data_IF_345806806632
#
_entry.id   IF_345806806632
#
_cell.length_a   1.000
_cell.length_b   1.000
_cell.length_c   1.000
_cell.angle_alpha   90.00
_cell.angle_beta   90.00
_cell.angle_gamma   90.00
#
_symmetry.space_group_name_H-M   'P 1'
#
loop_
_entity.id
_entity.type
_entity.pdbx_description
1 polymer ?
#
# COMPACT_ATOMS: atom_id res chain seq x y z
N UNK A 1 30.19 8.24 -25.31
CA UNK A 1 29.54 9.38 -25.83
C UNK A 1 28.47 9.01 -25.36
N UNK A 2 27.58 9.54 -24.78
CA UNK A 2 25.88 9.10 -24.87
C UNK A 2 25.53 9.77 -25.48
N UNK A 3 24.74 9.24 -26.88
CA UNK A 3 23.86 9.90 -27.74
C UNK A 3 22.71 10.79 -27.28
N UNK A 4 22.90 11.84 -27.25
CA UNK A 4 21.99 12.93 -27.23
C UNK A 4 20.82 12.55 -27.91
N UNK A 5 19.47 11.97 -27.75
CA UNK A 5 18.62 11.86 -28.90
C UNK A 5 18.06 13.52 -29.04
N UNK A 6 17.89 13.60 -30.42
CA UNK A 6 17.61 15.09 -30.55
C UNK A 6 16.33 15.65 -29.96
N UNK A 7 15.85 16.77 -29.14
CA UNK A 7 14.76 17.12 -28.80
C UNK A 7 13.82 17.36 -29.97
N UNK A 8 12.08 16.66 -29.44
CA UNK A 8 10.94 16.79 -30.57
C UNK A 8 10.46 18.04 -31.20
N UNK A 9 10.36 18.00 -32.71
CA UNK A 9 9.83 19.19 -32.75
C UNK A 9 8.68 19.69 -31.68
N UNK A 10 7.59 19.14 -31.42
CA UNK A 10 6.67 19.47 -30.49
C UNK A 10 6.97 20.23 -29.02
N UNK A 11 8.37 19.43 -28.63
CA UNK A 11 8.77 20.10 -27.16
C UNK A 11 9.32 21.24 -27.62
N UNK A 12 10.23 21.68 -28.47
CA UNK A 12 11.08 22.87 -29.67
C UNK A 12 9.77 24.05 -29.84
N UNK A 13 8.58 23.54 -30.46
CA UNK A 13 7.85 24.43 -30.53
C UNK A 13 6.79 24.65 -29.02
N UNK A 14 6.61 23.89 -28.27
CA UNK A 14 6.07 24.30 -26.98
C UNK A 14 7.35 25.04 -26.13
N UNK A 15 8.61 24.97 -26.38
CA UNK A 15 9.64 26.24 -25.78
C UNK A 15 9.47 27.09 -26.40
N UNK A 16 9.60 27.48 -27.38
CA UNK A 16 9.44 28.25 -28.27
C UNK A 16 8.18 29.48 -28.14
N UNK A 17 7.12 28.91 -27.81
CA UNK A 17 5.86 29.51 -27.12
C UNK A 17 5.73 30.07 -25.71
N UNK A 18 6.34 29.38 -24.99
CA UNK A 18 6.39 29.34 -23.99
C UNK A 18 7.33 30.85 -23.25
N UNK A 19 8.05 31.20 -24.58
CA UNK A 19 8.96 32.43 -24.03
C UNK A 19 7.94 33.41 -23.86
N UNK A 20 6.94 33.75 -24.71
CA UNK A 20 5.87 34.59 -24.35
C UNK A 20 4.52 33.90 -23.43
N UNK A 21 4.77 34.39 -22.62
CA UNK A 21 3.38 33.55 -21.79
C UNK A 21 1.92 34.00 -22.48
N UNK A 22 1.68 35.39 -23.16
CA UNK A 22 0.76 36.53 -23.30
C UNK A 22 -0.17 35.69 -24.22
N UNK A 23 1.07 35.30 -26.04
CA UNK A 23 0.46 34.25 -27.27
C UNK A 23 0.35 33.04 -26.52
N UNK A 24 1.12 32.35 -25.94
CA UNK A 24 0.66 31.27 -25.52
C UNK A 24 -0.38 30.90 -25.02
N UNK A 25 -0.96 31.64 -23.76
CA UNK A 25 -2.23 32.12 -23.14
C UNK A 25 -3.10 32.20 -24.04
N UNK A 26 -2.76 32.99 -25.25
CA UNK A 26 -3.89 33.30 -26.19
C UNK A 26 -3.85 31.80 -27.08
N UNK A 27 -2.84 31.08 -27.26
CA UNK A 27 -3.27 30.07 -28.29
C UNK A 27 -4.18 29.11 -27.42
N UNK A 28 -4.14 28.85 -26.68
CA UNK A 28 -4.86 27.59 -25.70
C UNK A 28 -6.39 27.68 -26.56
N UNK A 29 -6.60 28.70 -26.68
CA UNK A 29 -8.03 28.83 -27.75
C UNK A 29 -8.27 27.82 -29.28
N UNK A 30 -7.14 28.02 -29.37
CA UNK A 30 -7.07 27.17 -31.06
C UNK A 30 -6.31 25.99 -31.08
N UNK A 31 -5.54 25.50 -30.04
CA UNK A 31 -4.55 24.56 -29.71
C UNK A 31 -5.63 23.22 -29.97
N UNK A 32 -5.16 22.10 -30.85
CA UNK A 32 -5.50 21.19 -30.90
C UNK A 32 -5.20 20.30 -29.29
N UNK A 33 -5.92 19.50 -28.82
CA UNK A 33 -6.09 18.87 -27.39
C UNK A 33 -5.00 17.77 -27.48
N UNK A 34 -3.89 17.41 -28.50
CA UNK A 34 -3.12 16.41 -28.49
C UNK A 34 -2.10 17.36 -28.14
N UNK A 35 -2.13 18.77 -28.00
CA UNK A 35 -0.78 19.78 -27.55
C UNK A 35 -1.09 20.04 -26.53
N UNK A 36 -2.29 19.71 -26.08
CA UNK A 36 -2.39 20.15 -24.50
C UNK A 36 -0.90 19.59 -23.17
N UNK A 37 -0.93 18.31 -23.42
CA UNK A 37 0.18 17.39 -22.72
C UNK A 37 1.57 17.95 -22.62
N UNK A 38 1.90 17.87 -24.35
CA UNK A 38 3.40 18.87 -23.99
C UNK A 38 3.59 19.64 -23.56
N UNK A 39 2.98 20.84 -24.26
CA UNK A 39 2.65 22.28 -23.71
C UNK A 39 2.81 22.17 -21.83
N UNK A 40 1.94 21.58 -21.37
CA UNK A 40 1.82 21.31 -20.15
C UNK A 40 2.95 21.23 -19.10
N UNK A 41 3.60 19.64 -19.42
CA UNK A 41 4.70 19.56 -18.98
C UNK A 41 6.43 20.82 -19.27
N UNK A 42 6.02 21.14 -20.54
CA UNK A 42 6.97 22.19 -20.75
C UNK A 42 6.88 23.72 -19.77
N UNK A 43 5.22 23.94 -19.44
CA UNK A 43 5.44 25.07 -18.97
C UNK A 43 5.53 24.51 -17.64
N UNK A 44 5.45 23.36 -17.12
CA UNK A 44 5.58 22.81 -15.36
C UNK A 44 7.16 22.65 -15.00
N UNK A 45 7.78 22.28 -16.63
CA UNK A 45 9.41 22.71 -16.25
C UNK A 45 10.06 23.96 -16.41
N UNK A 46 9.23 24.73 -17.20
CA UNK A 46 9.93 26.36 -17.65
C UNK A 46 8.98 26.91 -16.35
N UNK A 47 8.39 26.16 -15.38
CA UNK A 47 7.57 27.21 -13.89
C UNK A 47 6.68 27.99 -14.85
N UNK A 48 6.19 28.33 -15.72
CA UNK A 48 5.03 28.84 -16.52
C UNK A 48 3.90 29.42 -15.44
N UNK A 49 3.62 29.54 -14.47
CA UNK A 49 2.38 29.59 -13.22
C UNK A 49 1.26 30.04 -14.18
N UNK A 50 1.47 31.34 -14.78
CA UNK A 50 0.38 32.07 -15.45
C UNK A 50 -0.69 30.95 -16.75
N UNK A 51 0.78 30.52 -17.43
CA UNK A 51 0.22 29.38 -18.48
C UNK A 51 -0.06 28.33 -18.08
N UNK A 52 0.02 28.17 -16.94
CA UNK A 52 -0.47 26.35 -16.16
C UNK A 52 -1.90 26.67 -15.63
N UNK A 53 -2.15 28.15 -15.16
CA UNK A 53 -3.84 28.37 -14.40
C UNK A 53 -4.65 27.98 -15.74
N UNK A 54 -3.95 29.28 -16.86
CA UNK A 54 -4.86 29.05 -17.97
C UNK A 54 -5.43 27.43 -18.50
N UNK A 55 -4.12 26.87 -18.97
CA UNK A 55 -4.62 26.00 -19.08
C UNK A 55 -5.50 24.74 -18.36
N UNK A 56 -5.41 25.08 -16.85
CA UNK A 56 -5.99 23.92 -16.43
C UNK A 56 -7.84 24.74 -16.84
N UNK A 57 -8.04 25.79 -16.79
CA UNK A 57 -9.29 26.09 -17.30
C UNK A 57 -10.02 25.48 -18.71
N UNK A 58 -8.58 25.51 -19.46
CA UNK A 58 -9.70 24.72 -20.46
C UNK A 58 -8.94 23.65 -20.87
N UNK A 59 -8.65 22.87 -19.50
CA UNK A 59 -8.24 21.51 -19.90
C UNK A 59 -8.83 20.35 -20.70
N UNK A 60 -8.55 19.97 -21.96
CA UNK A 60 -9.51 19.37 -22.62
C UNK A 60 -9.66 17.47 -22.46
N UNK A 61 -9.07 17.35 -21.29
CA UNK A 61 -9.46 15.85 -20.42
C UNK A 61 -9.94 16.23 -19.49
N UNK A 62 -11.07 14.87 -19.29
CA UNK A 62 -11.58 14.45 -17.95
C UNK A 62 -10.79 14.72 -16.49
N UNK A 63 -9.53 14.00 -16.96
CA UNK A 63 -8.30 13.88 -15.21
C UNK A 63 -7.15 14.53 -16.22
N UNK A 64 -6.65 15.52 -14.89
CA UNK A 64 -5.71 15.93 -14.69
C UNK A 64 -4.73 15.12 -13.56
N UNK A 65 -3.30 14.44 -14.34
CA UNK A 65 -2.79 13.67 -13.34
C UNK A 65 -1.67 14.34 -13.11
N UNK A 66 -1.57 15.40 -11.78
CA UNK A 66 -0.60 16.14 -11.66
C UNK A 66 0.79 15.66 -11.01
N UNK A 67 -0.04 15.03 -9.72
CA UNK A 67 0.79 14.25 -8.90
C UNK A 67 1.73 13.64 -9.54
N UNK A 68 1.65 13.17 -10.98
CA UNK A 68 2.29 12.13 -12.02
C UNK A 68 3.49 12.51 -12.54
N UNK A 69 3.65 14.17 -12.39
CA UNK A 69 4.77 15.01 -13.02
C UNK A 69 5.68 15.79 -11.27
N UNK A 70 4.93 15.43 -10.45
CA UNK A 70 5.61 16.09 -9.36
C UNK A 70 6.28 15.03 -8.97
N UNK A 71 7.56 14.53 -8.44
CA UNK A 71 8.30 13.51 -8.05
C UNK A 71 8.18 14.14 -6.14
N UNK A 72 7.75 15.40 -6.00
CA UNK A 72 7.79 16.32 -4.82
C UNK A 72 6.67 17.10 -5.12
N UNK A 73 5.61 17.34 -3.88
CA UNK A 73 4.80 18.32 -4.29
C UNK A 73 5.77 19.71 -4.10
N UNK A 74 5.66 20.81 -4.91
CA UNK A 74 6.10 21.91 -5.64
C UNK A 74 5.07 23.05 -5.48
N UNK A 75 5.26 23.70 -4.37
CA UNK A 75 4.00 24.66 -3.57
C UNK A 75 3.51 25.57 -5.10
N UNK A 76 4.33 26.31 -5.56
CA UNK A 76 3.75 27.21 -6.35
C UNK A 76 3.04 26.73 -7.86
N UNK A 77 3.82 25.57 -8.17
CA UNK A 77 2.71 24.32 -9.54
C UNK A 77 1.31 24.36 -8.62
N UNK A 78 1.15 24.08 -7.34
CA UNK A 78 0.45 23.65 -7.22
C UNK A 78 -0.70 24.91 -6.48
N UNK A 79 -0.15 25.98 -6.33
CA UNK A 79 -0.77 27.31 -5.91
C UNK A 79 -1.86 27.73 -7.79
N UNK A 80 -0.57 27.68 -8.12
CA UNK A 80 -0.90 27.64 -10.08
C UNK A 80 -2.32 26.95 -10.49
N UNK A 81 -2.25 25.80 -10.09
CA UNK A 81 -3.35 25.10 -10.59
C UNK A 81 -4.63 25.42 -10.06
N UNK A 82 -4.34 25.41 -8.58
CA UNK A 82 -5.58 25.73 -7.71
C UNK A 82 -6.35 27.14 -7.99
N UNK A 83 -5.25 28.09 -8.07
CA UNK A 83 -5.82 29.69 -8.43
C UNK A 83 -6.66 29.31 -10.31
N UNK A 84 -6.20 28.55 -11.19
CA UNK A 84 -7.26 28.05 -12.51
C UNK A 84 -8.31 27.40 -11.69
N UNK A 85 -8.27 26.51 -11.06
CA UNK A 85 -9.68 25.82 -10.49
C UNK A 85 -10.44 27.20 -9.78
N UNK A 86 -9.97 27.84 -9.20
CA UNK A 86 -11.07 29.38 -8.52
C UNK A 86 -11.76 29.81 -9.48
N UNK A 87 -11.07 30.03 -10.23
CA UNK A 87 -11.79 30.92 -12.02
C UNK A 87 -12.90 29.87 -12.43
N UNK A 88 -12.01 28.53 -12.87
CA UNK A 88 -13.19 27.71 -13.67
C UNK A 88 -14.15 27.14 -12.05
N UNK A 89 -14.08 27.43 -11.00
CA UNK A 89 -15.36 27.06 -10.44
C UNK A 89 -16.23 28.25 -9.89
N UNK A 90 -16.00 29.49 -10.56
CA UNK A 90 -16.30 31.14 -10.16
C UNK A 90 -17.17 31.08 -11.20
N UNK A 91 -17.02 30.52 -12.45
CA UNK A 91 -17.90 30.51 -13.75
C UNK A 91 -19.59 29.69 -13.60
N UNK A 92 -19.95 30.32 -13.85
CA UNK A 92 -21.37 29.93 -14.28
C UNK A 92 -21.63 29.00 -15.29
N UNK A 93 -21.18 29.14 -15.92
CA UNK A 93 -20.92 28.08 -17.54
C UNK A 93 -19.41 27.99 -17.41
N UNK A 94 -19.30 26.60 -17.73
CA UNK A 94 -18.09 26.03 -17.68
C UNK A 94 -17.90 26.01 -19.42
N UNK A 95 -16.43 26.54 -19.84
CA UNK A 95 -15.47 26.40 -21.06
C UNK A 95 -16.11 25.73 -21.97
N UNK A 96 -16.47 25.91 -22.94
CA UNK A 96 -16.80 24.63 -23.98
C UNK A 96 -15.67 23.27 -24.04
N UNK A 97 -14.02 23.96 -24.22
CA UNK A 97 -13.23 23.10 -23.76
C UNK A 97 -12.41 22.59 -22.84
N UNK A 98 -13.00 22.87 -21.81
CA UNK A 98 -13.01 22.60 -20.34
C UNK A 98 -13.73 21.21 -19.68
N UNK A 99 -13.24 20.16 -19.87
CA UNK A 99 -13.29 18.44 -19.58
C UNK A 99 -13.47 17.84 -18.19
N UNK A 100 -12.75 18.49 -17.70
CA UNK A 100 -11.79 18.82 -16.21
C UNK A 100 -12.74 18.34 -15.45
N UNK A 101 -13.11 17.16 -14.45
CA UNK A 101 -13.43 16.38 -13.59
C UNK A 101 -13.06 16.08 -12.19
N UNK A 102 -11.51 15.76 -12.51
CA UNK A 102 -10.70 15.36 -11.57
C UNK A 102 -8.84 15.58 -11.64
N UNK A 103 -8.89 16.57 -10.53
CA UNK A 103 -7.33 17.01 -10.58
C UNK A 103 -7.27 15.32 -9.39
N UNK A 104 -5.91 15.18 -9.92
CA UNK A 104 -5.40 13.89 -9.39
C UNK A 104 -3.71 14.40 -9.19
N UNK A 105 -3.62 14.05 -7.66
CA UNK A 105 -2.45 14.86 -7.30
C UNK A 105 -1.23 13.40 -6.39
N UNK A 106 -2.19 12.34 -6.62
CA UNK A 106 -1.16 10.75 -6.60
C UNK A 106 -0.40 10.75 -7.42
N UNK A 107 0.78 10.13 -6.72
CA UNK A 107 2.15 10.04 -7.12
C UNK A 107 1.91 8.57 -8.30
N UNK A 108 1.11 9.14 -9.61
CA UNK A 108 0.53 7.83 -10.61
C UNK A 108 0.07 9.00 -11.52
N UNK A 109 -0.02 8.08 -12.91
CA UNK A 109 -0.53 8.74 -14.35
C UNK A 109 0.82 9.05 -14.53
N UNK A 110 2.06 8.33 -14.45
CA UNK A 110 3.39 8.69 -15.21
C UNK A 110 3.08 8.04 -16.33
N UNK A 111 2.18 7.04 -16.78
CA UNK A 111 2.08 6.11 -17.93
C UNK A 111 1.52 7.34 -19.30
N UNK A 112 0.43 8.68 -18.83
CA UNK A 112 -0.36 8.98 -19.36
C UNK A 112 0.60 10.21 -20.01
N UNK A 113 1.98 10.64 -19.04
CA UNK A 113 2.63 11.47 -19.45
C UNK A 113 3.86 11.63 -20.57
N UNK A 114 4.27 9.52 -20.21
CA UNK A 114 5.67 9.08 -21.05
C UNK A 114 5.03 8.82 -22.17
N UNK A 115 3.62 8.91 -22.46
CA UNK A 115 3.01 8.46 -23.94
C UNK A 115 3.38 9.94 -24.70
N UNK A 116 3.40 11.04 -24.09
CA UNK A 116 3.73 12.38 -24.30
C UNK A 116 5.13 12.85 -24.58
N UNK A 117 5.81 12.31 -23.79
CA UNK A 117 7.41 12.74 -23.36
C UNK A 117 8.41 12.13 -24.81
N UNK A 118 7.40 10.74 -25.29
CA UNK A 118 8.27 10.25 -26.62
C UNK A 118 9.12 9.57 -25.92
N UNK A 119 9.59 8.48 -25.03
CA UNK A 119 9.99 7.66 -24.27
C UNK A 119 9.70 6.39 -24.88
N UNK A 120 10.70 5.29 -26.02
CA UNK A 120 9.97 4.05 -26.52
C UNK A 120 9.22 3.09 -25.93
N UNK A 121 8.28 3.27 -25.51
CA UNK A 121 7.26 1.82 -25.16
C UNK A 121 6.03 1.86 -25.66
N UNK A 122 6.29 0.82 -26.50
CA UNK A 122 5.18 0.33 -27.26
C UNK A 122 4.07 -0.70 -26.27
N UNK A 123 3.30 0.34 -25.35
CA UNK A 123 1.81 -0.04 -25.30
C UNK A 123 0.84 0.44 -26.66
N UNK A 124 0.21 -0.43 -26.69
CA UNK A 124 -1.08 -0.64 -27.45
C UNK A 124 -1.69 0.26 -27.42
N UNK A 125 -2.13 1.59 -27.73
CA UNK A 125 -2.64 2.55 -27.66
C UNK A 125 -4.16 2.96 -27.74
N UNK A 126 -5.36 1.43 -27.98
CA UNK A 126 -6.33 1.65 -28.66
C UNK A 126 -7.37 1.67 -27.01
N UNK A 127 -6.66 0.85 -25.79
CA UNK A 127 -7.22 0.76 -24.56
C UNK A 127 -7.32 1.46 -23.74
N UNK A 128 -6.37 2.90 -23.70
CA UNK A 128 -6.31 4.16 -22.56
C UNK A 128 -6.98 4.90 -23.36
N UNK A 129 -6.81 5.11 -24.72
CA UNK A 129 -7.82 6.63 -25.62
C UNK A 129 -9.80 6.03 -25.42
N UNK A 130 -9.64 5.08 -25.16
CA UNK A 130 -11.35 4.30 -25.18
C UNK A 130 -11.70 4.71 -23.75
N UNK A 131 -11.00 5.27 -22.80
CA UNK A 131 -11.40 5.34 -21.41
C UNK A 131 -11.20 6.84 -21.25
N UNK A 132 -10.55 7.70 -21.90
CA UNK A 132 -10.51 9.15 -22.27
C UNK A 132 -11.32 9.45 -23.06
N UNK A 133 -12.30 8.94 -24.08
CA UNK A 133 -13.09 9.29 -24.88
C UNK A 133 -14.72 8.50 -24.66
N UNK A 134 -14.84 8.40 -23.58
CA UNK A 134 -16.44 8.21 -23.31
C UNK A 134 -17.11 9.53 -22.69
N UNK A 135 -18.08 9.90 -24.13
CA UNK A 135 -19.01 10.98 -24.25
C UNK A 135 -19.80 10.73 -23.19
N UNK A 136 -19.66 10.86 -21.73
CA UNK A 136 -20.82 11.14 -21.01
C UNK A 136 -22.41 12.21 -21.55
N UNK A 137 -23.58 11.96 -22.00
CA UNK A 137 -24.79 12.64 -22.24
C UNK A 137 -24.40 14.00 -21.76
N UNK A 138 -24.96 15.02 -22.14
CA UNK A 138 -24.54 16.64 -22.01
C UNK A 138 -26.44 16.66 -20.82
N UNK A 139 -25.89 16.45 -19.87
CA UNK A 139 -27.54 16.81 -18.70
C UNK A 139 -26.74 17.86 -18.29
N UNK A 140 -27.71 19.06 -18.52
CA UNK A 140 -27.39 20.48 -17.64
C UNK A 140 -28.04 20.75 -16.58
N UNK A 141 -27.34 19.21 -15.48
CA UNK A 141 -27.08 19.74 -14.41
C UNK A 141 -25.84 20.80 -13.12
N UNK A 142 -26.40 21.14 -12.54
CA UNK A 142 -25.18 22.01 -11.63
C UNK A 142 -24.15 21.08 -11.48
N UNK A 143 -23.15 21.49 -12.06
CA UNK A 143 -21.64 21.38 -12.17
C UNK A 143 -21.39 20.11 -10.80
N UNK A 144 -21.24 19.02 -11.18
CA UNK A 144 -20.96 17.90 -10.19
C UNK A 144 -19.85 18.40 -9.49
N UNK A 145 -19.49 18.13 -8.39
CA UNK A 145 -18.01 18.75 -7.75
C UNK A 145 -16.97 18.20 -8.32
N UNK A 146 -16.41 19.17 -8.43
CA UNK A 146 -14.88 18.66 -9.28
C UNK A 146 -14.23 17.29 -8.17
N UNK A 147 -13.85 16.40 -8.57
CA UNK A 147 -13.18 15.35 -7.75
C UNK A 147 -11.57 15.46 -7.65
N UNK A 148 -10.93 15.61 -6.05
CA UNK A 148 -9.59 16.19 -6.21
C UNK A 148 -8.82 14.05 -5.66
N UNK A 149 -8.44 13.97 -6.38
CA UNK A 149 -7.26 13.07 -5.59
C UNK A 149 -6.33 13.03 -4.95
N UNK A 150 -5.63 12.27 -3.27
CA UNK A 150 -4.52 12.58 -2.83
C UNK A 150 -4.27 11.02 -2.39
N UNK A 151 -3.44 10.88 -2.10
CA UNK A 151 -2.77 9.74 -0.52
C UNK A 151 -2.40 10.44 0.20
N UNK A 152 -2.57 10.04 1.25
CA UNK A 152 -2.36 10.92 2.31
C UNK A 152 -1.11 10.41 3.57
N UNK A 153 -0.09 10.83 3.72
CA UNK A 153 0.64 10.46 4.70
C UNK A 153 0.64 11.51 6.00
N UNK A 154 0.06 10.80 6.89
CA UNK A 154 0.17 11.99 8.52
C UNK A 154 1.39 11.56 9.18
N UNK A 155 2.33 12.27 9.38
CA UNK A 155 3.37 12.44 10.61
C UNK A 155 3.23 13.51 10.93
N UNK A 156 3.80 13.28 12.15
CA UNK A 156 4.24 14.47 13.27
C UNK A 156 5.58 15.57 12.67
N UNK A 157 4.93 16.57 12.58
CA UNK A 157 5.88 17.80 11.75
C UNK A 157 5.77 17.53 10.39
N UNK A 158 5.32 16.75 9.70
CA UNK A 158 5.99 16.69 8.53
C UNK A 158 4.28 16.83 7.18
N UNK A 159 3.47 17.63 7.48
CA UNK A 159 2.83 18.88 7.01
C UNK A 159 3.47 19.67 6.32
N UNK A 160 4.19 19.44 5.07
CA UNK A 160 4.96 20.78 4.22
C UNK A 160 3.70 21.40 3.82
N UNK A 161 4.18 22.59 3.61
CA UNK A 161 3.28 23.57 3.21
C UNK A 161 2.56 23.81 2.10
N UNK A 162 2.84 22.91 0.92
CA UNK A 162 1.72 22.26 0.05
C UNK A 162 0.12 21.90 0.76
N UNK A 163 0.44 20.77 1.80
CA UNK A 163 -0.70 19.67 1.93
C UNK A 163 -1.42 20.89 3.02
N UNK A 164 -1.04 21.71 3.92
CA UNK A 164 -1.38 22.66 4.73
C UNK A 164 -2.29 23.54 3.67
N UNK A 165 -1.82 24.30 2.56
CA UNK A 165 -2.18 24.91 1.82
C UNK A 165 -3.40 24.59 0.97
N UNK A 166 -3.50 23.05 0.40
CA UNK A 166 -4.50 22.35 -0.20
C UNK A 166 -5.57 22.07 0.58
N UNK A 167 -5.31 21.74 1.83
CA UNK A 167 -6.62 21.38 3.13
C UNK A 167 -7.11 22.76 3.48
N UNK A 168 -6.58 24.22 3.50
CA UNK A 168 -7.26 25.32 3.53
C UNK A 168 -8.01 25.00 2.58
N UNK A 169 -7.49 25.49 1.43
CA UNK A 169 -8.13 25.55 0.22
C UNK A 169 -8.89 24.96 0.03
N UNK A 170 -9.08 23.45 0.11
CA UNK A 170 -10.59 22.55 0.18
C UNK A 170 -11.53 23.03 1.00
N UNK A 171 -11.59 23.33 2.40
CA UNK A 171 -12.01 23.79 3.61
C UNK A 171 -12.74 25.13 2.98
N UNK A 172 -12.43 26.29 2.37
CA UNK A 172 -13.33 27.45 2.08
C UNK A 172 -13.84 26.92 1.06
N UNK A 173 -13.95 25.86 -0.01
CA UNK A 173 -14.38 25.19 -1.06
C UNK A 173 -15.51 24.02 -0.90
N UNK A 174 -15.80 23.99 0.51
CA UNK A 174 -17.10 22.95 0.84
C UNK A 174 -18.32 23.37 -0.07
N UNK A 175 -18.15 21.62 -0.62
CA UNK A 175 -19.78 21.74 -1.79
C UNK A 175 -19.33 22.07 -2.87
N UNK A 176 -18.49 22.80 -3.46
CA UNK A 176 -17.51 22.63 -5.13
C UNK A 176 -16.61 21.34 -4.85
N UNK A 177 -16.26 21.14 -4.19
CA UNK A 177 -14.91 20.05 -4.20
C UNK A 177 -15.35 19.33 -3.10
N UNK A 178 -14.78 17.51 -3.93
CA UNK A 178 -14.72 16.01 -3.32
C UNK A 178 -13.66 15.79 -3.08
N UNK A 179 -12.68 16.25 -1.76
CA UNK A 179 -11.27 15.56 -1.81
C UNK A 179 -11.24 14.03 -1.16
N UNK A 180 -11.04 13.57 -2.23
CA UNK A 180 -11.05 11.76 -2.22
C UNK A 180 -9.82 11.24 -1.70
N UNK A 181 -9.14 10.43 -0.78
CA UNK A 181 -8.12 9.99 -0.53
C UNK A 181 -8.29 8.43 -0.61
N UNK A 182 -8.18 7.27 -1.43
CA UNK A 182 -7.71 6.03 -1.57
C UNK A 182 -6.92 5.88 -0.81
N UNK A 183 -5.73 6.11 -0.28
CA UNK A 183 -4.42 5.16 0.83
C UNK A 183 -4.50 6.53 2.08
N UNK A 184 -4.74 6.12 2.81
CA UNK A 184 -4.41 6.80 4.19
C UNK A 184 -3.13 6.17 4.81
N UNK A 185 -2.07 6.92 4.98
CA UNK A 185 -1.23 5.99 6.22
C UNK A 185 -0.78 7.20 7.26
N UNK A 186 -1.02 6.53 8.53
CA UNK A 186 -1.04 7.91 10.04
C UNK A 186 0.02 7.66 10.95
N UNK A 187 0.76 7.94 11.24
CA UNK A 187 2.15 7.87 11.87
C UNK A 187 2.50 9.08 12.81
N UNK A 188 0.97 9.94 12.92
CA UNK A 188 1.01 10.81 13.84
C UNK A 188 0.38 10.42 14.96
N UNK A 189 1.15 11.35 16.42
CA UNK A 189 0.34 11.26 17.68
C UNK A 189 -0.80 12.70 17.69
N UNK A 190 -0.80 13.32 16.90
CA UNK A 190 -1.51 14.31 17.39
C UNK A 190 -3.33 14.03 16.90
N UNK A 191 -3.84 14.27 17.86
CA UNK A 191 -5.56 13.61 17.52
C UNK A 191 -6.22 14.91 17.14
N UNK A 192 -5.84 16.42 16.77
CA UNK A 192 -6.39 17.51 16.71
C UNK A 192 -6.00 17.13 14.98
N UNK A 193 -4.82 17.08 14.66
CA UNK A 193 -4.42 16.77 13.01
C UNK A 193 -5.52 15.76 12.39
N UNK A 194 -5.59 14.51 13.34
CA UNK A 194 -6.31 13.47 12.61
C UNK A 194 -7.98 13.95 12.41
N UNK A 195 -8.70 14.26 13.27
CA UNK A 195 -9.60 15.35 13.53
C UNK A 195 -9.78 16.15 12.32
N UNK A 196 -8.91 16.64 12.08
CA UNK A 196 -8.79 18.00 10.96
C UNK A 196 -9.36 17.34 9.79
N UNK A 197 -8.16 16.18 9.60
CA UNK A 197 -7.84 16.35 7.79
C UNK A 197 -9.90 15.41 7.32
N UNK A 198 -9.92 14.43 9.14
CA UNK A 198 -11.53 13.44 8.64
C UNK A 198 -12.43 14.68 8.79
N UNK A 199 -12.54 15.65 8.92
CA UNK A 199 -13.78 17.05 8.24
C UNK A 199 -13.55 17.10 7.14
N UNK A 200 -12.51 17.01 6.30
CA UNK A 200 -12.12 17.53 4.85
C UNK A 200 -12.29 16.32 3.71
N UNK A 201 -11.90 15.26 4.71
CA UNK A 201 -11.61 13.96 3.38
C UNK A 201 -12.34 13.50 3.78
N UNK A 202 -13.49 12.86 2.08
CA UNK A 202 -14.42 11.97 2.22
C UNK A 202 -13.88 10.16 2.68
N UNK A 203 -14.42 9.86 3.86
CA UNK A 203 -13.99 8.26 4.49
C UNK A 203 -14.57 7.86 3.95
N UNK A 204 -15.93 7.72 3.58
CA UNK A 204 -16.12 6.34 2.27
C UNK A 204 -15.24 6.36 0.87
N UNK A 205 -14.23 7.01 0.40
CA UNK A 205 -13.77 6.79 -0.49
C UNK A 205 -12.14 6.34 -0.23
N UNK A 206 -11.85 5.92 1.16
CA UNK A 206 -11.15 5.22 1.93
C UNK A 206 -10.86 4.04 1.62
N UNK A 207 -9.63 3.00 0.74
CA UNK A 207 -9.50 2.06 0.56
C UNK A 207 -8.60 1.25 1.51
N UNK A 208 -7.74 2.10 1.71
CA UNK A 208 -6.04 1.03 2.69
C UNK A 208 -5.76 2.01 3.17
N UNK A 209 -5.70 1.49 4.45
CA UNK A 209 -5.20 2.53 5.55
C UNK A 209 -4.19 1.65 6.48
N UNK A 210 -2.96 2.53 6.57
CA UNK A 210 -1.69 1.69 6.95
C UNK A 210 -1.53 2.72 8.80
N UNK A 211 -2.12 1.86 9.52
CA UNK A 211 -1.75 2.44 10.99
C UNK A 211 -0.33 1.81 11.44
N UNK A 212 0.33 2.60 11.38
CA UNK A 212 1.73 3.18 12.20
C UNK A 212 2.00 3.96 13.52
N UNK A 213 1.78 2.78 14.88
CA UNK A 213 1.91 3.48 15.96
C UNK A 213 2.95 3.79 16.99
N UNK A 214 3.14 4.33 17.79
CA UNK A 214 4.48 3.84 18.67
C UNK A 214 3.77 2.91 20.05
N UNK A 215 4.62 2.45 20.75
CA UNK A 215 4.49 1.42 21.61
C UNK A 215 2.97 1.59 22.22
N UNK A 216 2.51 2.76 22.61
CA UNK A 216 1.17 2.78 23.41
C UNK A 216 -0.10 2.41 22.25
N UNK A 217 0.02 1.43 22.65
CA UNK A 217 -1.73 0.91 21.72
C UNK A 217 -3.00 1.60 21.94
N UNK A 218 -3.14 2.39 23.09
CA UNK A 218 -4.26 3.01 23.70
C UNK A 218 -4.64 3.98 22.53
N UNK A 219 -3.67 4.32 21.87
CA UNK A 219 -3.98 5.27 20.44
C UNK A 219 -4.92 4.95 19.50
N UNK A 220 -4.57 3.29 19.36
CA UNK A 220 -5.53 2.62 18.16
C UNK A 220 -7.01 2.16 18.81
N UNK A 221 -6.94 2.31 20.41
CA UNK A 221 -8.83 2.24 20.90
C UNK A 221 -9.33 3.73 20.66
N UNK A 222 -8.37 4.82 20.43
CA UNK A 222 -8.99 5.94 19.62
C UNK A 222 -9.53 6.12 18.60
N UNK A 223 -8.71 5.41 17.78
CA UNK A 223 -8.75 5.37 16.30
C UNK A 223 -9.89 4.63 16.02
N UNK A 224 -10.49 3.51 16.07
CA UNK A 224 -11.24 2.48 16.51
C UNK A 224 -12.79 2.90 15.73
N UNK A 225 -13.25 4.45 16.52
CA UNK A 225 -14.61 4.75 15.96
C UNK A 225 -14.73 5.77 14.51
N UNK A 226 -12.98 6.09 14.71
CA UNK A 226 -13.03 6.82 13.28
C UNK A 226 -12.84 6.03 11.78
N UNK A 227 -12.33 4.58 12.24
CA UNK A 227 -12.15 3.45 11.35
C UNK A 227 -13.61 2.89 11.01
N UNK A 228 -14.45 3.35 11.69
CA UNK A 228 -16.01 2.71 11.77
C UNK A 228 -17.29 4.08 10.65
N UNK A 229 -16.41 4.63 10.27
CA UNK A 229 -16.71 5.73 9.58
C UNK A 229 -16.20 5.66 7.79
N UNK A 230 -15.23 5.09 7.64
CA UNK A 230 -14.64 4.53 6.45
C UNK A 230 -15.08 2.90 6.04
N UNK A 231 -16.12 3.06 5.17
CA UNK A 231 -16.92 2.19 4.89
C UNK A 231 -16.48 0.68 4.36
N UNK A 232 -15.36 1.66 3.17
CA UNK A 232 -15.23 0.96 2.08
C UNK A 232 -13.78 0.59 2.30
N UNK A 233 -13.33 0.30 3.75
CA UNK A 233 -12.03 0.01 3.62
C UNK A 233 -11.57 -1.77 3.31
N UNK A 234 -10.71 -1.63 2.63
CA UNK A 234 -10.13 -2.81 1.52
C UNK A 234 -8.89 -3.87 1.96
N UNK A 235 -8.17 -2.95 2.72
CA UNK A 235 -6.86 -2.96 2.87
C UNK A 235 -6.37 -2.19 4.31
N UNK A 236 -5.97 -3.34 5.30
CA UNK A 236 -5.63 -2.42 6.97
C UNK A 236 -4.15 -3.33 6.99
N UNK A 237 -3.44 -2.45 7.34
CA UNK A 237 -1.75 -2.61 7.80
C UNK A 237 -2.16 -2.18 9.46
N UNK A 238 -1.41 -2.56 9.96
CA UNK A 238 -0.79 -2.36 11.39
C UNK A 238 0.36 -2.57 11.48
N UNK A 239 1.25 -1.43 11.90
CA UNK A 239 3.04 -1.99 12.70
C UNK A 239 2.93 -0.77 13.52
N UNK A 240 3.75 -1.31 13.99
CA UNK A 240 4.70 -0.33 15.45
C UNK A 240 5.26 0.29 14.77
N UNK A 241 5.99 2.11 14.95
CA UNK A 241 6.89 2.74 14.78
C UNK A 241 8.05 2.26 15.44
N UNK A 242 9.09 1.73 14.78
CA UNK A 242 10.58 0.65 15.63
C UNK A 242 11.20 2.50 15.70
N UNK A 243 11.63 3.11 16.81
CA UNK A 243 12.58 4.04 17.04
C UNK A 243 13.68 3.35 15.77
N UNK A 244 14.51 4.19 15.66
CA UNK A 244 16.15 4.28 15.20
C UNK A 244 17.06 3.79 16.16
N UNK A 245 17.00 2.46 17.36
CA UNK A 245 18.10 2.38 17.51
C UNK A 245 17.96 0.88 18.47
N UNK A 246 17.72 -0.45 17.98
CA UNK A 246 17.94 -1.40 18.60
C UNK A 246 19.69 -1.76 19.24
N UNK A 247 19.76 -0.77 20.25
CA UNK A 247 21.17 -0.63 21.05
C UNK A 247 20.25 -0.59 22.51
N UNK A 248 21.12 -1.82 22.95
CA UNK A 248 20.86 -1.85 24.25
C UNK A 248 19.42 -2.23 25.24
N UNK A 249 19.13 -3.45 25.61
CA UNK A 249 17.95 -3.52 27.04
C UNK A 249 16.98 -2.85 27.14
N UNK A 250 16.47 -2.85 26.40
CA UNK A 250 14.65 -2.29 27.43
C UNK A 250 13.96 -3.58 27.62
N UNK A 251 13.97 -3.58 28.65
CA UNK A 251 13.03 -5.01 29.62
C UNK A 251 11.87 -4.06 29.08
N UNK A 252 11.01 -5.08 28.46
CA UNK A 252 9.85 -4.84 28.37
C UNK A 252 8.86 -5.00 29.47
N UNK A 253 8.57 -3.67 30.17
CA UNK A 253 7.69 -4.02 30.77
C UNK A 253 6.60 -4.19 30.12
N UNK A 254 5.55 -5.83 30.68
CA UNK A 254 4.68 -5.99 29.84
C UNK A 254 3.45 -5.24 30.76
N UNK A 255 3.03 -4.02 30.41
CA UNK A 255 1.95 -3.80 31.07
C UNK A 255 0.63 -4.44 30.60
N UNK A 256 0.03 -4.83 31.52
CA UNK A 256 -1.22 -5.94 31.09
C UNK A 256 -2.61 -5.29 30.78
N UNK A 257 -2.53 -4.37 29.71
CA UNK A 257 -3.98 -3.67 29.04
C UNK A 257 -3.68 -3.51 27.47
N UNK A 258 -2.76 -4.84 26.88
CA UNK A 258 -2.26 -4.72 25.96
C UNK A 258 -3.23 -5.42 24.89
N UNK A 259 -3.94 -6.54 25.39
CA UNK A 259 -4.60 -7.25 24.95
C UNK A 259 -5.66 -6.69 24.23
N UNK A 260 -6.60 -6.52 25.04
CA UNK A 260 -7.81 -5.75 24.49
C UNK A 260 -8.04 -4.93 23.37
N UNK A 261 -7.35 -4.39 22.74
CA UNK A 261 -7.25 -3.16 21.94
C UNK A 261 -6.85 -3.63 21.11
N UNK A 262 -6.14 -4.59 20.02
CA UNK A 262 -6.78 -5.15 18.86
C UNK A 262 -8.01 -5.77 18.88
N UNK A 263 -8.36 -6.64 19.84
CA UNK A 263 -9.53 -7.44 20.06
C UNK A 263 -10.61 -6.27 19.83
N UNK A 264 -10.80 -5.10 19.97
CA UNK A 264 -11.56 -3.72 20.07
C UNK A 264 -11.49 -3.43 18.97
N UNK A 265 -10.59 -3.29 17.76
CA UNK A 265 -10.02 -2.71 16.99
C UNK A 265 -10.86 -3.80 15.73
N UNK A 266 -10.42 -5.28 15.89
CA UNK A 266 -10.82 -5.83 14.90
C UNK A 266 -12.38 -6.38 15.08
N UNK A 267 -12.97 -6.09 16.63
CA UNK A 267 -14.59 -6.26 16.53
C UNK A 267 -15.07 -5.50 16.10
N UNK A 268 -14.27 -4.13 16.26
CA UNK A 268 -15.64 -2.55 16.09
C UNK A 268 -15.03 -2.39 14.22
N UNK A 269 -13.80 -2.80 13.55
CA UNK A 269 -13.74 -2.69 12.24
C UNK A 269 -14.66 -4.01 10.91
N UNK A 270 -14.81 -5.36 12.09
CA UNK A 270 -16.06 -6.49 11.68
C UNK A 270 -17.05 -5.83 11.66
N UNK A 271 -17.64 -5.08 12.49
CA UNK A 271 -19.32 -4.44 12.42
C UNK A 271 -19.67 -3.71 11.60
N UNK A 272 -18.33 -2.61 11.46
CA UNK A 272 -18.44 -1.06 10.97
C UNK A 272 -18.35 -1.09 8.95
N UNK A 273 -17.03 -2.01 8.60
CA UNK A 273 -17.46 -2.11 7.23
C UNK A 273 -18.42 -2.72 6.20
N UNK A 274 -18.59 -2.41 5.59
CA UNK A 274 -19.92 -2.60 4.40
C UNK A 274 -19.24 -3.78 3.75
N UNK A 275 -18.04 -3.71 2.94
CA UNK A 275 -17.19 -4.42 2.37
C UNK A 275 -15.98 -5.32 2.62
N UNK A 276 -16.24 -6.54 2.36
CA UNK A 276 -15.59 -7.75 2.92
C UNK A 276 -13.80 -6.76 2.77
N UNK A 277 -12.85 -7.57 3.69
CA UNK A 277 -11.78 -6.68 3.74
C UNK A 277 -10.69 -8.21 2.53
N UNK A 278 -9.93 -7.74 2.21
CA UNK A 278 -8.77 -8.17 1.17
C UNK A 278 -7.59 -8.64 1.59
N UNK A 279 -6.87 -7.46 2.20
CA UNK A 279 -5.88 -7.52 2.74
C UNK A 279 -5.64 -7.15 4.32
N UNK A 280 -5.17 -8.12 5.15
CA UNK A 280 -4.62 -7.84 6.43
C UNK A 280 -3.19 -7.63 6.81
N UNK A 281 -2.41 -6.97 7.00
CA UNK A 281 -1.13 -6.90 7.78
C UNK A 281 -0.92 -6.57 9.08
N UNK A 282 -0.59 -7.59 9.81
CA UNK A 282 -0.06 -7.23 10.90
C UNK A 282 0.81 -7.74 11.58
N UNK A 283 1.73 -6.59 11.64
CA UNK A 283 3.43 -7.15 11.73
C UNK A 283 3.86 -6.44 12.96
N UNK A 284 4.83 -7.40 13.16
CA UNK A 284 5.69 -6.58 14.96
C UNK A 284 5.03 -6.55 16.07
N UNK A 285 3.87 -6.63 15.73
CA UNK A 285 2.54 -6.81 16.76
C UNK A 285 2.54 -7.90 18.13
N UNK A 286 2.15 -7.71 19.12
CA UNK A 286 2.02 -8.59 20.43
C UNK A 286 0.56 -8.65 19.97
N UNK A 287 -0.06 -9.99 19.43
CA UNK A 287 -1.26 -10.78 19.09
C UNK A 287 -1.11 -11.59 20.51
N UNK A 288 -3.03 -11.72 20.82
CA UNK A 288 -3.24 -12.93 21.73
C UNK A 288 -4.21 -14.00 20.58
N UNK A 289 -4.55 -15.01 21.35
CA UNK A 289 -5.21 -16.10 21.10
C UNK A 289 -7.07 -15.43 20.99
N UNK A 290 -7.37 -14.25 21.51
CA UNK A 290 -8.37 -13.83 21.92
C UNK A 290 -8.42 -12.82 20.13
N UNK A 291 -7.77 -12.44 20.25
CA UNK A 291 -7.41 -11.19 18.91
C UNK A 291 -7.60 -12.41 17.16
N UNK A 292 -6.97 -13.37 17.21
CA UNK A 292 -6.87 -14.03 16.47
C UNK A 292 -8.28 -15.07 16.09
N UNK A 293 -8.84 -15.03 17.31
CA UNK A 293 -10.15 -15.84 17.44
C UNK A 293 -11.26 -14.82 17.01
N UNK A 294 -11.21 -13.79 16.92
CA UNK A 294 -12.20 -12.32 16.70
C UNK A 294 -11.90 -12.42 15.15
N UNK A 295 -10.16 -12.11 14.68
CA UNK A 295 -10.46 -12.36 13.58
C UNK A 295 -10.80 -13.11 13.16
N UNK A 296 -10.91 -14.19 13.44
CA UNK A 296 -11.29 -15.77 12.39
C UNK A 296 -12.95 -15.93 12.60
N UNK A 297 -13.69 -15.44 13.77
CA UNK A 297 -15.13 -15.37 13.63
C UNK A 297 -15.54 -14.22 12.78
N UNK A 298 -14.74 -13.39 12.30
CA UNK A 298 -15.32 -12.06 11.46
C UNK A 298 -15.75 -12.66 10.27
N UNK A 299 -17.08 -12.11 9.93
CA UNK A 299 -17.52 -12.65 8.18
C UNK A 299 -16.80 -11.93 7.17
N UNK A 300 -16.13 -10.81 7.96
CA UNK A 300 -15.70 -9.86 6.83
C UNK A 300 -14.27 -10.47 6.01
N UNK A 301 -13.75 -11.23 6.60
CA UNK A 301 -12.43 -11.65 6.41
C UNK A 301 -12.93 -13.30 5.21
N UNK A 302 -14.04 -13.77 5.11
CA UNK A 302 -14.12 -14.66 3.34
C UNK A 302 -13.72 -14.82 2.51
N UNK A 303 -13.57 -13.24 2.57
CA UNK A 303 -12.76 -12.63 0.91
C UNK A 303 -11.49 -12.24 0.98
N UNK A 304 -10.90 -12.84 1.70
CA UNK A 304 -9.54 -12.40 2.29
C UNK A 304 -8.35 -12.88 1.55
N UNK A 305 -7.53 -12.74 1.13
CA UNK A 305 -6.62 -12.44 -0.60
C UNK A 305 -5.36 -12.46 0.34
N UNK A 306 -5.06 -11.42 0.87
CA UNK A 306 -3.44 -11.48 1.76
C UNK A 306 -3.59 -11.51 3.16
N UNK A 307 -3.01 -12.60 3.64
CA UNK A 307 -3.25 -12.13 5.29
C UNK A 307 -0.80 -11.77 5.79
N UNK A 308 -0.53 -11.27 6.04
CA UNK A 308 0.52 -10.90 6.35
C UNK A 308 0.76 -10.71 8.14
N UNK A 309 1.48 -11.79 8.95
CA UNK A 309 1.01 -11.38 10.67
C UNK A 309 3.05 -11.92 10.55
N UNK A 310 3.87 -11.01 9.47
CA UNK A 310 5.57 -11.17 9.91
C UNK A 310 5.69 -10.55 11.46
N UNK A 311 6.86 -10.83 12.17
CA UNK A 311 7.15 -10.59 13.71
C UNK A 311 6.32 -10.49 14.49
N UNK A 312 4.93 -11.51 13.99
CA UNK A 312 4.21 -11.96 15.46
C UNK A 312 4.46 -12.94 15.92
N UNK A 313 4.53 -12.84 17.27
CA UNK A 313 5.31 -14.74 18.23
C UNK A 313 3.83 -15.49 18.20
N UNK A 314 3.80 -16.55 17.28
CA UNK A 314 3.22 -17.36 17.51
C UNK A 314 3.13 -18.82 17.95
N UNK A 315 4.16 -18.94 18.79
CA UNK A 315 5.34 -20.18 19.03
C UNK A 315 4.16 -20.69 20.52
N UNK A 316 3.32 -19.55 21.20
CA UNK A 316 2.78 -20.54 22.34
C UNK A 316 0.76 -20.76 22.33
N UNK A 317 0.72 -20.09 20.65
CA UNK A 317 -0.22 -19.87 20.20
C UNK A 317 -1.47 -21.77 19.60
N UNK A 318 -2.28 -22.10 20.55
CA UNK A 318 -2.89 -23.52 20.08
C UNK A 318 -3.04 -23.32 18.45
N UNK A 319 -2.60 -24.31 18.13
CA UNK A 319 -2.81 -24.44 16.41
C UNK A 319 -3.92 -24.45 15.74
N UNK A 320 -4.86 -25.14 16.67
CA UNK A 320 -6.12 -24.97 16.33
C UNK A 320 -6.87 -23.60 15.27
N UNK A 321 -6.30 -22.68 16.26
CA UNK A 321 -6.91 -21.25 16.48
C UNK A 321 -6.15 -20.77 14.61
N UNK A 322 -5.12 -21.21 14.30
CA UNK A 322 -4.48 -20.69 13.16
C UNK A 322 -5.20 -21.70 11.94
N UNK A 323 -4.90 -22.98 12.05
CA UNK A 323 -5.83 -23.74 11.42
C UNK A 323 -7.31 -23.25 10.72
N UNK A 324 -7.78 -23.15 12.06
CA UNK A 324 -9.66 -22.43 11.40
C UNK A 324 -9.19 -20.83 10.95
N UNK A 325 -8.57 -20.29 11.18
CA UNK A 325 -8.55 -18.91 10.21
C UNK A 325 -7.99 -19.30 8.57
N UNK A 326 -6.94 -20.15 8.82
CA UNK A 326 -6.47 -20.65 7.31
C UNK A 326 -8.05 -20.96 6.74
N UNK A 327 -8.54 -22.42 7.21
CA UNK A 327 -9.29 -23.01 6.52
C UNK A 327 -10.21 -21.88 6.09
N UNK A 328 -10.94 -21.20 6.79
CA UNK A 328 -12.04 -19.69 6.77
C UNK A 328 -11.43 -18.77 5.28
N UNK A 329 -10.57 -18.96 4.99
CA UNK A 329 -9.84 -17.66 3.97
C UNK A 329 -9.40 -18.60 3.10
N UNK A 330 -9.21 -20.24 2.86
CA UNK A 330 -8.00 -21.08 1.97
C UNK A 330 -8.81 -20.98 0.87
N UNK A 331 -10.09 -20.52 0.04
CA UNK A 331 -10.89 -20.62 -0.94
C UNK A 331 -10.58 -19.35 -1.82
N UNK A 332 -9.86 -18.32 -0.99
CA UNK A 332 -9.94 -16.38 -1.46
C UNK A 332 -8.19 -16.33 -1.32
N UNK A 333 -7.60 -16.88 -0.47
CA UNK A 333 -6.27 -16.30 -0.23
C UNK A 333 -4.74 -16.66 -0.82
N UNK A 334 -4.74 -15.52 -1.50
CA UNK A 334 -3.39 -15.76 -2.48
C UNK A 334 -1.92 -14.98 -2.00
N UNK A 335 -1.87 -14.83 -0.92
CA UNK A 335 -0.84 -14.33 -0.15
C UNK A 335 -0.74 -14.72 1.25
N UNK A 336 0.07 -15.35 1.76
CA UNK A 336 0.49 -15.45 2.59
C UNK A 336 1.83 -15.54 3.76
N UNK A 337 2.31 -14.34 4.64
CA UNK A 337 2.96 -14.08 4.97
C UNK A 337 3.26 -14.45 6.37
N UNK A 338 4.19 -15.56 6.92
CA UNK A 338 4.53 -15.84 8.46
C UNK A 338 6.06 -15.83 8.90
N UNK A 339 6.59 -14.68 8.17
CA UNK A 339 7.75 -14.50 8.36
C UNK A 339 8.35 -14.05 10.10
N UNK A 340 9.41 -14.61 10.59
CA UNK A 340 9.89 -14.28 11.67
C UNK A 340 8.69 -14.36 12.72
N UNK A 341 7.82 -15.80 12.89
CA UNK A 341 6.73 -15.42 13.86
C UNK A 341 6.97 -16.80 15.03
N UNK A 342 8.30 -17.13 15.11
CA UNK A 342 8.17 -18.02 15.93
C UNK A 342 7.81 -19.42 16.05
N UNK A 343 7.67 -20.04 14.58
CA UNK A 343 6.72 -21.12 14.33
C UNK A 343 8.05 -22.50 14.92
N UNK A 344 7.42 -22.82 15.12
CA UNK A 344 8.45 -24.59 15.51
C UNK A 344 7.77 -25.74 14.35
N UNK A 345 8.91 -26.90 14.38
CA UNK A 345 8.25 -27.55 13.74
C UNK A 345 7.19 -28.23 14.10
N UNK A 346 6.48 -28.88 15.20
CA UNK A 346 4.96 -29.14 15.74
C UNK A 346 4.28 -27.88 15.25
N UNK A 347 4.13 -26.95 15.41
CA UNK A 347 3.12 -25.77 14.75
C UNK A 347 3.30 -25.92 13.69
N UNK A 348 3.95 -25.79 12.33
CA UNK A 348 4.10 -26.03 11.23
C UNK A 348 3.82 -26.77 10.68
N UNK A 349 4.02 -28.43 11.51
CA UNK A 349 3.16 -29.72 10.80
C UNK A 349 1.85 -30.04 10.97
N UNK A 350 1.44 -28.83 12.14
CA UNK A 350 -0.15 -28.86 12.49
C UNK A 350 -0.80 -27.99 11.35
N UNK A 351 -0.11 -27.20 10.74
CA UNK A 351 -0.90 -26.15 9.80
C UNK A 351 -0.96 -26.67 8.60
N UNK A 352 0.09 -27.63 8.18
CA UNK A 352 0.30 -28.26 6.61
C UNK A 352 -1.18 -28.59 6.28
N UNK A 353 -2.01 -29.31 6.96
CA UNK A 353 -3.45 -29.40 6.06
C UNK A 353 -4.05 -28.41 5.88
N UNK A 354 -4.45 -27.72 6.66
CA UNK A 354 -4.99 -26.40 6.37
C UNK A 354 -4.46 -25.43 5.38
N UNK A 355 -2.61 -25.31 5.03
CA UNK A 355 -2.48 -24.95 3.87
C UNK A 355 -2.84 -25.26 2.67
N UNK A 356 -2.52 -26.69 2.70
CA UNK A 356 -2.66 -27.58 1.82
C UNK A 356 -4.07 -27.32 0.80
N UNK A 357 -5.08 -26.72 1.60
CA UNK A 357 -6.18 -26.44 1.09
C UNK A 357 -6.64 -25.16 0.25
N UNK A 358 -5.50 -23.98 0.89
CA UNK A 358 -5.37 -22.87 0.11
C UNK A 358 -5.01 -23.01 -1.52
N UNK A 359 -5.85 -23.71 -2.01
CA UNK A 359 -5.72 -23.60 -3.60
C UNK A 359 -5.55 -22.30 -4.38
N UNK A 360 -6.12 -20.88 -3.88
CA UNK A 360 -5.34 -19.77 -4.67
C UNK A 360 -4.08 -19.04 -4.06
N UNK A 361 -3.38 -19.96 -3.44
CA UNK A 361 -2.42 -19.46 -2.64
C UNK A 361 -1.18 -19.52 -3.70
N UNK A 362 -0.95 -17.85 -4.06
CA UNK A 362 0.17 -17.94 -4.82
C UNK A 362 1.96 -17.85 -4.54
N UNK A 363 1.68 -16.69 -2.94
CA UNK A 363 2.56 -16.48 -2.75
C UNK A 363 2.52 -16.92 -1.08
N UNK A 364 3.76 -17.68 -0.88
CA UNK A 364 4.34 -18.42 0.42
C UNK A 364 5.85 -17.87 1.24
N UNK A 365 5.41 -17.10 2.46
CA UNK A 365 6.45 -16.41 2.90
C UNK A 365 6.78 -17.05 4.64
N UNK A 366 8.09 -18.17 4.64
CA UNK A 366 8.21 -18.24 6.33
C UNK A 366 9.47 -18.22 6.93
N UNK A 367 10.44 -17.15 6.26
CA UNK A 367 11.36 -16.76 6.70
C UNK A 367 11.76 -16.48 7.96
N UNK A 368 12.85 -16.88 8.32
CA UNK A 368 13.39 -16.25 9.60
C UNK A 368 12.42 -17.00 11.14
N UNK A 369 11.75 -18.50 10.35
CA UNK A 369 11.31 -19.47 11.52
C UNK A 369 12.58 -20.48 11.67
N UNK A 370 12.71 -21.50 12.64
CA UNK A 370 13.46 -22.07 12.97
C UNK A 370 13.02 -23.66 12.91
N UNK A 371 12.79 -24.32 11.44
CA UNK A 371 12.15 -25.20 10.79
C UNK A 371 12.79 -26.42 10.16
N UNK A 372 13.14 -27.57 10.56
CA UNK A 372 14.44 -28.96 10.26
C UNK A 372 13.94 -29.08 9.07
N UNK A 373 14.54 -29.75 8.25
CA UNK A 373 14.85 -30.05 6.87
C UNK A 373 13.55 -30.76 6.72
N UNK A 374 13.35 -32.27 7.78
CA UNK A 374 12.36 -32.88 7.37
C UNK A 374 10.95 -32.33 7.43
N UNK A 375 10.71 -31.36 8.44
CA UNK A 375 9.59 -30.37 7.92
C UNK A 375 9.12 -29.53 6.81
N UNK A 376 9.84 -28.90 6.23
CA UNK A 376 10.30 -28.52 5.44
C UNK A 376 9.90 -29.67 3.99
N UNK A 377 10.50 -30.64 3.79
CA UNK A 377 10.37 -31.88 2.89
C UNK A 377 8.72 -32.16 2.89
N UNK A 378 8.38 -32.51 4.08
CA UNK A 378 7.46 -33.01 4.55
C UNK A 378 6.35 -31.58 3.95
N UNK A 379 6.14 -30.16 4.43
CA UNK A 379 5.44 -28.91 3.66
C UNK A 379 5.39 -28.89 1.95
N UNK A 380 6.67 -29.54 1.06
CA UNK A 380 6.84 -29.06 0.15
C UNK A 380 6.14 -30.39 -0.63
N UNK A 381 5.97 -31.65 -0.16
CA UNK A 381 5.22 -32.64 -0.70
C UNK A 381 3.68 -32.50 -0.44
N UNK A 382 3.12 -32.01 0.91
CA UNK A 382 1.97 -31.93 1.02
C UNK A 382 1.06 -30.15 -0.07
N UNK A 383 2.11 -29.59 -0.37
CA UNK A 383 1.65 -28.12 -1.07
C UNK A 383 1.90 -28.40 -2.90
N UNK A 384 2.21 -29.93 -2.79
CA UNK A 384 2.98 -30.23 -4.29
C UNK A 384 1.30 -30.10 -5.37
N UNK A 385 0.16 -30.74 -4.84
CA UNK A 385 -0.87 -29.89 -5.44
C UNK A 385 -1.57 -28.88 -5.54
N UNK A 386 -0.81 -27.23 -4.82
CA UNK A 386 -1.30 -26.04 -4.95
C UNK A 386 -0.80 -25.75 -6.49
N UNK A 387 -1.12 -25.85 -7.49
CA UNK A 387 -1.18 -25.55 -8.56
C UNK A 387 -0.63 -23.71 -9.08
N UNK A 388 -1.18 -22.51 -8.08
CA UNK A 388 -1.52 -21.61 -8.45
C UNK A 388 -0.18 -20.91 -7.28
N UNK A 389 0.32 -21.59 -6.87
CA UNK A 389 1.78 -21.08 -6.13
C UNK A 389 2.90 -21.23 -6.59
N UNK A 390 3.41 -20.02 -7.03
CA UNK A 390 4.35 -19.53 -7.64
C UNK A 390 5.60 -18.79 -7.09
N UNK A 391 5.71 -18.29 -6.15
CA UNK A 391 6.48 -17.82 -5.22
C UNK A 391 6.69 -17.97 -3.49
N UNK A 392 7.39 -18.91 -3.49
CA UNK A 392 8.09 -19.59 -2.08
C UNK A 392 9.03 -19.08 -1.48
N UNK A 393 9.22 -18.69 -0.05
CA UNK A 393 10.18 -18.13 0.43
C UNK A 393 10.15 -18.22 1.93
N UNK A 394 11.34 -19.72 2.03
CA UNK A 394 11.85 -20.72 2.98
C UNK A 394 13.19 -20.07 3.97
N UNK A 395 12.88 -20.44 5.80
CA UNK A 395 13.95 -20.38 6.22
C UNK A 395 15.39 -21.52 5.38
N UNK A 396 16.18 -20.61 5.66
CA UNK A 396 17.49 -21.85 5.68
C UNK A 396 16.72 -23.19 7.07
N UNK A 397 17.43 -24.53 6.39
CA UNK A 397 16.73 -25.42 7.35
C UNK A 397 17.34 -25.45 8.97
N UNK A 398 17.19 -25.58 10.08
CA UNK A 398 17.82 -25.64 11.06
C UNK A 398 19.37 -26.06 11.26
N UNK A 399 19.63 -27.10 10.45
CA UNK A 399 20.53 -28.06 10.66
C UNK A 399 21.63 -27.65 9.46
N UNK A 400 21.15 -26.47 9.26
CA UNK A 400 22.50 -25.65 8.72
C UNK A 400 23.06 -24.58 9.80
N UNK A 401 22.87 -24.79 10.86
CA UNK A 401 23.15 -24.24 11.72
C UNK A 401 23.86 -24.64 12.88
N UNK A 402 25.01 -23.78 13.44
CA UNK A 402 25.87 -24.75 14.37
C UNK A 402 24.93 -24.68 15.86
N UNK A 403 25.46 -25.05 16.93
CA UNK A 403 24.90 -25.20 18.17
C UNK A 403 24.59 -23.57 18.68
N UNK A 404 25.83 -22.89 18.46
CA UNK A 404 26.15 -21.44 18.25
C UNK A 404 25.23 -20.06 17.43
N UNK A 405 24.60 -21.11 16.92
CA UNK A 405 23.70 -20.41 15.79
C UNK A 405 24.57 -19.79 14.14
N UNK A 406 25.36 -19.96 14.08
CA UNK A 406 26.03 -19.76 13.14
C UNK A 406 25.84 -20.22 11.71
N UNK A 407 25.85 -19.84 10.84
CA UNK A 407 25.41 -20.68 9.48
C UNK A 407 26.51 -21.40 9.01
N UNK A 408 26.52 -22.83 8.66
CA UNK A 408 27.23 -23.53 8.06
C UNK A 408 27.10 -23.58 6.24
N UNK A 409 28.14 -22.68 5.53
CA UNK A 409 27.39 -22.86 4.16
C UNK A 409 27.55 -24.10 3.64
N UNK A 410 28.36 -25.02 4.08
CA UNK A 410 28.99 -26.25 3.11
C UNK A 410 27.17 -27.26 3.32
N UNK A 411 26.94 -27.12 4.76
CA UNK A 411 25.80 -28.03 4.85
C UNK A 411 24.69 -27.35 4.44
N UNK A 412 24.74 -25.84 4.55
CA UNK A 412 23.49 -25.89 3.54
C UNK A 412 23.28 -25.77 2.65
N UNK A 413 24.64 -26.40 1.21
CA UNK A 413 24.85 -26.39 0.05
C UNK A 413 24.65 -27.94 -0.11
N UNK A 414 24.53 -28.38 0.74
CA UNK A 414 23.93 -29.91 0.87
C UNK A 414 22.79 -30.06 0.52
N UNK A 415 21.97 -29.38 1.83
CA UNK A 415 20.43 -29.34 2.58
C UNK A 415 19.44 -28.84 0.72
N UNK A 416 20.48 -27.84 0.45
CA UNK A 416 19.83 -27.32 -0.78
C UNK A 416 19.61 -28.25 -1.50
N UNK A 417 20.48 -28.91 -2.24
CA UNK A 417 20.45 -29.74 -3.43
C UNK A 417 19.44 -30.96 -2.83
N UNK A 418 19.41 -31.37 -1.32
CA UNK A 418 18.56 -32.42 -1.37
C UNK A 418 17.31 -31.47 -1.23
N UNK A 419 16.91 -30.55 -1.40
CA UNK A 419 15.53 -29.93 -1.52
C UNK A 419 15.17 -29.95 -3.43
N UNK A 420 16.08 -29.57 -4.03
CA UNK A 420 16.07 -29.38 -5.25
C UNK A 420 15.73 -30.93 -6.14
N UNK A 421 17.18 -32.01 -5.35
CA UNK A 421 16.03 -33.02 -6.20
C UNK A 421 14.77 -33.79 -5.55
N UNK A 422 14.37 -33.10 -4.41
CA UNK A 422 12.91 -33.51 -3.99
C UNK A 422 12.04 -33.15 -4.87
N UNK A 423 11.88 -31.38 -5.19
CA UNK A 423 11.17 -30.64 -5.86
C UNK A 423 11.63 -31.33 -7.59
N UNK A 424 12.34 -31.68 -7.85
CA UNK A 424 12.41 -32.35 -9.31
C UNK A 424 11.73 -33.84 -9.42
N UNK A 425 11.56 -34.68 -8.33
CA UNK A 425 11.12 -35.71 -8.22
C UNK A 425 9.55 -35.80 -8.38
N UNK A 426 9.32 -34.42 -7.57
CA UNK A 426 7.84 -33.96 -7.79
C UNK A 426 7.44 -33.64 -9.09
N UNK A 427 7.97 -33.21 -9.42
CA UNK A 427 7.96 -33.08 -10.89
C UNK A 427 7.18 -31.95 -11.66
N UNK A 428 7.14 -30.68 -10.51
CA UNK A 428 6.42 -29.74 -10.74
C UNK A 428 7.53 -28.50 -10.44
N UNK A 429 8.38 -27.39 -11.91
CA UNK A 429 9.41 -26.73 -11.76
C UNK A 429 8.43 -25.44 -10.73
N UNK A 430 9.02 -25.78 -9.57
CA UNK A 430 8.53 -24.43 -8.75
C UNK A 430 9.80 -23.80 -8.27
N UNK A 431 9.53 -22.61 -8.10
CA UNK A 431 10.71 -21.10 -7.44
C UNK A 431 10.99 -21.09 -5.97
N UNK A 432 11.67 -21.71 -5.39
CA UNK A 432 11.97 -21.69 -3.99
C UNK A 432 12.84 -20.82 -3.91
N UNK A 433 12.89 -20.09 -2.50
CA UNK A 433 13.63 -19.15 -2.19
C UNK A 433 14.47 -19.76 -1.31
N UNK A 434 15.44 -20.15 -0.48
CA UNK A 434 15.95 -20.30 1.10
C UNK A 434 16.84 -19.06 1.51
N UNK A 435 16.65 -18.34 2.78
CA UNK A 435 16.86 -16.81 3.39
C UNK A 435 17.61 -17.35 4.59
N UNK A 436 18.93 -16.50 4.43
CA UNK A 436 19.58 -16.92 5.53
C UNK A 436 18.60 -15.99 6.90
N UNK A 437 18.71 -16.46 8.10
CA UNK A 437 18.45 -15.76 8.57
C UNK A 437 19.68 -15.58 10.21
N UNK A 438 20.14 -14.48 10.84
CA UNK A 438 20.57 -14.71 11.88
C UNK A 438 19.70 -14.95 13.20
N UNK A 439 20.01 -16.38 13.56
CA UNK A 439 19.56 -16.97 14.88
C UNK A 439 19.56 -16.52 16.35
N UNK A 440 20.94 -15.47 16.35
CA UNK A 440 20.65 -14.98 17.47
C UNK A 440 20.01 -14.55 18.18
N UNK A 441 19.02 -13.62 17.31
CA UNK A 441 17.95 -13.20 18.10
C UNK A 441 16.95 -13.93 18.89
N UNK A 442 16.49 -14.98 17.68
CA UNK A 442 15.93 -16.36 18.06
C UNK A 442 15.96 -16.58 19.39
N UNK A 443 17.11 -17.20 19.44
CA UNK A 443 18.08 -18.26 20.58
C UNK A 443 17.84 -17.61 22.39
N UNK A 444 17.97 -15.87 21.99
CA UNK A 444 17.68 -15.12 23.29
C UNK A 444 16.04 -14.81 23.37
N UNK A 445 15.24 -14.96 22.99
CA UNK A 445 13.98 -15.06 23.28
C UNK A 445 13.96 -16.26 23.65
N UNK A 446 14.35 -17.98 23.00
CA UNK A 446 13.81 -19.06 24.01
C UNK A 446 14.28 -19.55 25.02
N UNK A 447 15.61 -19.04 25.19
CA UNK A 447 16.20 -18.82 26.96
C UNK A 447 15.77 -18.33 27.96
N UNK A 448 15.24 -17.14 27.14
CA UNK A 448 13.85 -16.08 28.67
C UNK A 448 13.02 -17.10 28.81
N UNK A 449 11.97 -17.56 27.76
CA UNK A 449 11.06 -18.68 28.33
C UNK A 449 11.27 -20.25 29.17
N UNK A 450 12.46 -20.80 28.69
CA UNK A 450 13.15 -21.88 29.53
C UNK A 450 13.36 -21.82 31.05
N UNK A 451 13.78 -20.31 31.34
CA UNK A 451 14.41 -20.28 32.34
C UNK A 451 12.81 -19.85 33.21
N UNK A 452 11.24 -20.00 32.75
CA UNK A 452 10.35 -19.78 33.60
C UNK A 452 9.93 -21.18 34.15
N UNK A 453 10.06 -22.26 33.80
CA UNK A 453 9.84 -23.76 33.71
C UNK A 453 10.26 -24.23 34.52
N UNK A 454 11.10 -23.80 35.13
CA UNK A 454 12.22 -25.03 36.29
C UNK A 454 12.15 -24.20 37.43
N UNK A 455 11.16 -23.16 38.23
CA UNK A 455 10.70 -23.33 39.62
C UNK A 455 9.31 -23.42 39.97
#
# INVERSE_FOLDING_TARGET
>A
MSAHNPPRLVNLAAMSLLRDEALAIWSLEYLPMELYPPLFMAAFSLRRSETMMAMVQTWPFARLPLGGLMKKPHQETLEAVLDGLDVLLAQKVQPRKCKLRVLDLRNTGQDFWNMWSGDKYHVTSSSLMASVAKDMPRTKHPLAPLEMYVDLCLKENTWGKCITYLFTWVEQRKGSIHLCCKKMKIVSRSRETIKKVFRIVKLDCIQEVDLNFTQKLSSLAKFAPLLGKMRNVQKLLLSPIHGSSFTSQVEVTYHSGFPELITCFLSFSSRCLKIPLYNISITNCLLTELDLTHLSQSPKICQLKGLNLSGVTLTNFCPKLIQGLLEKVADTLEELNLNLCGITDPLLTALVPALSCCSQLRVFSICGNLISMAVLQSLLRHTDGLSALRLEFYPAPRESYSSLGILNQERLAQLKAELWQLLTDLGHPRKIWIKKTRILFLCLRCHLDQNLCET
#
